data_IF_441233465182
#
_entry.id   IF_441233465182
#
_cell.length_a   1.000
_cell.length_b   1.000
_cell.length_c   1.000
_cell.angle_alpha   90.00
_cell.angle_beta   90.00
_cell.angle_gamma   90.00
#
_symmetry.space_group_name_H-M   'P 1'
#
loop_
_entity.id
_entity.type
_entity.pdbx_description
1 polymer ?
#
# COMPACT_ATOMS: atom_id res chain seq x y z
N UNK A 1 -22.29 -5.61 65.67
CA UNK A 1 -23.43 -5.79 66.08
C UNK A 1 -23.89 -4.06 65.94
N UNK A 2 -24.37 -3.53 64.43
CA UNK A 2 -25.87 -2.22 64.95
C UNK A 2 -25.10 -1.53 65.63
N UNK A 3 -25.86 -0.09 65.00
CA UNK A 3 -26.52 0.29 63.81
C UNK A 3 -26.03 1.96 63.27
N UNK A 4 -26.72 1.95 62.09
CA UNK A 4 -27.20 3.56 61.26
C UNK A 4 -26.34 4.80 61.60
N UNK A 5 -26.41 5.18 60.74
CA UNK A 5 -26.10 6.03 59.20
C UNK A 5 -27.36 7.49 59.67
N UNK A 6 -27.13 8.67 59.27
CA UNK A 6 -27.51 9.63 58.81
C UNK A 6 -26.38 10.56 58.05
N UNK A 7 -27.25 10.86 56.96
CA UNK A 7 -26.03 11.53 55.94
C UNK A 7 -26.28 13.06 55.95
N UNK A 8 -25.40 14.09 55.59
CA UNK A 8 -25.61 14.83 54.08
C UNK A 8 -24.63 15.56 54.45
N UNK A 9 -24.04 16.25 53.05
CA UNK A 9 -23.13 17.03 52.83
C UNK A 9 -22.94 18.59 51.94
N UNK A 10 -21.52 19.25 52.19
CA UNK A 10 -20.89 20.32 51.54
C UNK A 10 -21.39 21.60 52.20
N UNK A 11 -20.50 22.51 52.52
CA UNK A 11 -19.00 22.60 51.35
C UNK A 11 -18.79 23.96 52.12
N UNK A 12 -17.44 24.51 52.10
CA UNK A 12 -16.70 25.53 52.45
C UNK A 12 -16.47 26.50 50.97
N UNK A 13 -16.64 27.79 50.99
CA UNK A 13 -15.81 28.59 51.23
C UNK A 13 -14.41 28.37 50.73
N UNK A 14 -13.72 29.70 49.88
CA UNK A 14 -13.83 31.22 49.84
C UNK A 14 -13.22 31.52 48.97
N UNK A 15 -13.24 33.06 48.24
CA UNK A 15 -12.23 33.35 47.19
C UNK A 15 -11.24 34.41 47.93
N UNK A 16 -10.27 34.86 47.27
CA UNK A 16 -9.47 36.02 47.74
C UNK A 16 -8.29 35.80 46.80
N UNK A 17 -8.06 36.77 45.44
CA UNK A 17 -7.41 37.75 45.13
C UNK A 17 -6.39 38.73 45.12
N UNK A 18 -5.78 39.03 44.17
CA UNK A 18 -5.00 39.94 43.85
C UNK A 18 -3.59 40.09 44.06
N UNK A 19 -2.92 41.10 42.76
CA UNK A 19 -1.40 41.19 42.86
C UNK A 19 -0.93 40.81 41.38
N UNK A 20 -1.08 42.35 40.72
CA UNK A 20 -0.66 43.41 39.72
C UNK A 20 0.99 42.65 39.38
N UNK A 21 1.39 43.56 38.59
CA UNK A 21 1.08 44.34 37.01
C UNK A 21 2.15 44.62 36.06
N UNK A 22 1.99 45.27 34.85
CA UNK A 22 2.59 45.81 33.91
C UNK A 22 3.65 45.09 33.35
N UNK A 23 4.60 45.70 32.57
CA UNK A 23 3.64 45.90 31.13
C UNK A 23 5.52 46.13 29.78
N UNK A 24 4.81 46.11 29.34
CA UNK A 24 5.66 46.87 27.48
C UNK A 24 6.51 46.05 26.42
N UNK A 25 6.66 46.10 25.67
CA UNK A 25 7.32 44.88 24.42
C UNK A 25 7.87 46.29 24.07
N UNK A 26 8.93 45.51 23.03
CA UNK A 26 10.32 45.75 22.42
C UNK A 26 10.61 45.71 21.00
N UNK A 27 10.46 46.71 19.88
CA UNK A 27 10.43 46.39 18.78
C UNK A 27 12.09 46.59 18.17
N UNK A 28 13.20 46.61 17.46
CA UNK A 28 13.68 46.62 16.69
C UNK A 28 15.22 46.33 17.53
N UNK A 29 15.94 46.07 16.10
CA UNK A 29 17.03 46.50 15.18
C UNK A 29 17.50 45.72 14.80
N UNK A 30 17.95 45.86 12.86
CA UNK A 30 18.63 45.21 12.19
C UNK A 30 20.04 45.44 12.04
N UNK A 31 20.98 45.06 11.70
CA UNK A 31 22.78 45.76 11.66
C UNK A 31 23.37 44.80 10.84
N UNK A 32 23.68 44.65 9.37
CA UNK A 32 24.18 43.58 8.91
C UNK A 32 25.78 43.85 8.60
N UNK A 33 26.52 42.97 8.00
CA UNK A 33 27.83 42.79 7.57
C UNK A 33 27.63 41.30 7.14
N UNK A 34 28.29 40.58 5.81
CA UNK A 34 28.82 41.75 4.53
C UNK A 34 29.90 40.92 4.55
N UNK A 35 29.93 39.69 3.49
CA UNK A 35 31.20 39.05 2.87
C UNK A 35 30.54 37.44 2.11
N UNK A 36 30.90 37.96 0.44
CA UNK A 36 30.80 36.73 -0.14
C UNK A 36 31.98 35.60 -0.69
N UNK A 37 31.77 34.69 -1.06
CA UNK A 37 32.35 33.87 -2.03
C UNK A 37 31.42 32.79 -2.20
N UNK A 38 32.06 32.04 -3.37
CA UNK A 38 31.90 30.98 -3.97
C UNK A 38 30.61 29.83 -4.23
N UNK A 39 30.26 30.37 -5.57
CA UNK A 39 29.15 29.12 -6.17
C UNK A 39 29.93 27.74 -5.86
N UNK A 40 29.03 27.22 -5.42
CA UNK A 40 29.65 25.45 -5.74
C UNK A 40 29.04 25.08 -6.72
N UNK A 41 29.50 24.21 -7.46
CA UNK A 41 29.30 23.80 -8.98
C UNK A 41 27.71 22.74 -9.11
N UNK A 42 27.21 23.04 -9.96
CA UNK A 42 26.09 22.25 -10.39
C UNK A 42 26.32 21.38 -10.67
N UNK A 43 25.50 19.66 -9.99
CA UNK A 43 26.11 18.50 -10.63
C UNK A 43 25.56 18.16 -12.17
N UNK A 44 26.19 17.48 -13.24
CA UNK A 44 25.83 17.40 -14.34
C UNK A 44 24.03 16.57 -14.29
N UNK A 45 23.90 16.96 -15.67
CA UNK A 45 22.50 16.27 -15.67
C UNK A 45 22.73 14.63 -16.58
N UNK A 46 22.40 13.97 -15.09
CA UNK A 46 22.42 12.54 -15.49
C UNK A 46 20.68 12.48 -16.75
N UNK A 47 21.35 11.70 -17.94
CA UNK A 47 20.34 11.65 -18.97
C UNK A 47 19.69 10.54 -18.83
N UNK A 48 18.49 9.98 -17.92
CA UNK A 48 18.00 8.48 -18.01
C UNK A 48 16.68 8.91 -18.88
N UNK A 49 16.86 8.56 -19.98
CA UNK A 49 15.48 8.27 -20.77
C UNK A 49 14.45 7.61 -19.86
N UNK A 50 13.52 8.87 -19.52
CA UNK A 50 12.10 8.52 -18.94
C UNK A 50 11.40 8.57 -19.83
N UNK A 51 10.95 6.87 -20.52
CA UNK A 51 9.49 7.00 -21.18
C UNK A 51 8.01 7.13 -20.76
N UNK A 52 7.93 8.87 -20.56
CA UNK A 52 6.69 9.22 -19.66
C UNK A 52 5.22 9.06 -20.90
N UNK A 53 4.69 8.08 -20.50
CA UNK A 53 3.31 8.20 -20.70
C UNK A 53 2.23 9.66 -19.91
N UNK A 54 1.90 10.42 -21.04
CA UNK A 54 1.22 10.96 -20.92
C UNK A 54 0.37 11.19 -19.94
N UNK A 55 0.39 12.22 -18.51
CA UNK A 55 -0.89 12.59 -17.49
C UNK A 55 -1.79 12.79 -18.10
N UNK A 56 -3.11 12.34 -18.19
CA UNK A 56 -4.60 12.82 -18.31
C UNK A 56 -4.66 14.68 -17.61
N UNK A 57 -4.11 15.01 -18.39
CA UNK A 57 -4.47 17.04 -18.38
C UNK A 57 -5.90 16.99 -18.36
N UNK A 58 -6.46 18.00 -17.57
CA UNK A 58 -7.84 18.30 -17.70
C UNK A 58 -7.73 19.96 -18.40
N UNK A 59 -8.02 20.21 -19.81
CA UNK A 59 -7.49 21.09 -20.57
C UNK A 59 -8.85 21.16 -21.30
N UNK A 60 -9.84 22.13 -20.77
CA UNK A 60 -10.77 23.19 -20.74
C UNK A 60 -10.55 23.35 -22.80
N UNK A 61 -12.31 23.63 -23.06
CA UNK A 61 -12.21 23.62 -24.69
C UNK A 61 -11.75 24.02 -25.83
N UNK A 62 -10.84 23.56 -27.25
CA UNK A 62 -10.39 24.53 -28.08
C UNK A 62 -10.28 23.11 -28.72
N UNK A 63 -10.80 23.73 -30.16
CA UNK A 63 -11.32 23.04 -30.91
C UNK A 63 -10.21 22.63 -32.02
N UNK A 64 -10.01 21.16 -32.24
CA UNK A 64 -9.18 20.74 -33.67
C UNK A 64 -9.54 18.95 -33.90
N UNK A 65 -10.00 19.30 -34.62
CA UNK A 65 -10.16 18.02 -35.41
C UNK A 65 -9.06 16.65 -35.49
N UNK A 66 -9.59 15.30 -34.93
CA UNK A 66 -9.60 14.34 -34.90
C UNK A 66 -10.60 13.19 -35.08
N UNK A 67 -10.06 12.41 -36.27
CA UNK A 67 -10.97 11.37 -36.34
C UNK A 67 -11.30 10.33 -35.62
N UNK A 68 -12.53 9.94 -35.61
CA UNK A 68 -13.26 8.50 -34.94
C UNK A 68 -12.26 7.01 -35.56
N UNK A 69 -11.78 6.82 -34.83
CA UNK A 69 -11.01 5.45 -34.88
C UNK A 69 -12.80 4.90 -34.47
N UNK A 70 -13.00 3.63 -35.15
CA UNK A 70 -14.05 3.02 -34.30
C UNK A 70 -13.71 2.26 -33.20
N UNK A 71 -14.29 1.97 -32.03
CA UNK A 71 -14.23 0.90 -30.93
C UNK A 71 -12.82 -0.31 -30.87
N UNK A 72 -11.99 -0.24 -30.83
CA UNK A 72 -11.45 -2.17 -31.05
C UNK A 72 -12.49 -3.33 -30.31
N UNK A 73 -13.13 -3.47 -31.19
CA UNK A 73 -13.89 -4.47 -30.89
C UNK A 73 -12.91 -5.94 -31.46
N UNK A 74 -12.90 -6.88 -30.05
CA UNK A 74 -12.30 -8.63 -30.34
C UNK A 74 -13.85 -8.93 -30.41
N UNK A 75 -13.43 -9.83 -31.55
CA UNK A 75 -14.35 -10.75 -32.78
C UNK A 75 -13.24 -12.37 -32.31
N UNK A 76 -12.60 -12.33 -31.69
CA UNK A 76 -12.57 -13.88 -31.63
C UNK A 76 -13.46 -14.46 -29.82
N UNK A 77 -13.89 -15.67 -30.12
CA UNK A 77 -14.55 -16.54 -29.59
C UNK A 77 -13.77 -17.38 -28.38
N UNK A 78 -12.53 -17.78 -28.72
CA UNK A 78 -11.57 -18.89 -28.63
C UNK A 78 -10.56 -17.48 -27.49
N UNK A 79 -9.81 -18.90 -26.34
CA UNK A 79 -9.12 -18.14 -25.79
C UNK A 79 -7.79 -18.03 -26.05
N UNK A 80 -7.43 -18.62 -27.40
CA UNK A 80 -6.38 -18.20 -28.40
C UNK A 80 -6.97 -18.17 -29.39
N UNK A 81 -6.87 -16.92 -30.21
CA UNK A 81 -7.10 -17.23 -32.04
C UNK A 81 -6.84 -18.19 -32.66
N UNK A 82 -7.42 -18.97 -33.78
CA UNK A 82 -6.79 -19.83 -34.68
C UNK A 82 -5.56 -19.72 -35.52
N UNK A 83 -5.17 -17.91 -35.53
CA UNK A 83 -3.91 -17.82 -36.04
C UNK A 83 -2.91 -18.06 -35.41
N UNK A 84 -3.05 -17.93 -33.60
CA UNK A 84 -2.19 -17.81 -33.38
C UNK A 84 -1.70 -19.58 -32.48
N UNK A 85 -2.71 -20.45 -32.19
CA UNK A 85 -3.35 -21.49 -32.44
C UNK A 85 -2.10 -22.35 -33.22
N UNK A 86 -2.70 -21.97 -34.53
CA UNK A 86 -1.52 -23.20 -35.25
C UNK A 86 -0.12 -22.58 -35.16
N UNK A 87 -0.10 -21.29 -35.27
CA UNK A 87 1.68 -20.94 -35.39
C UNK A 87 2.35 -21.23 -34.22
N UNK A 88 1.23 -21.83 -33.09
CA UNK A 88 2.23 -22.39 -32.13
C UNK A 88 2.08 -23.84 -31.96
N UNK A 89 1.26 -24.30 -32.88
CA UNK A 89 1.34 -25.65 -32.95
C UNK A 89 2.73 -26.48 -33.89
N UNK A 90 2.62 -25.48 -34.94
CA UNK A 90 3.92 -25.32 -35.95
C UNK A 90 4.79 -25.19 -35.81
N UNK A 91 5.09 -24.14 -34.49
CA UNK A 91 6.41 -24.20 -33.83
C UNK A 91 7.16 -24.58 -32.82
N UNK A 92 6.01 -25.65 -32.23
CA UNK A 92 6.07 -26.57 -31.20
C UNK A 92 5.89 -26.08 -29.58
N UNK A 93 5.08 -24.95 -29.62
CA UNK A 93 5.48 -23.69 -28.42
C UNK A 93 4.40 -23.95 -27.85
N UNK A 94 3.78 -24.82 -27.74
CA UNK A 94 3.07 -25.29 -26.93
C UNK A 94 3.34 -25.43 -24.75
N UNK A 95 3.03 -24.90 -23.94
CA UNK A 95 3.20 -25.22 -22.97
C UNK A 95 2.35 -26.59 -22.11
N UNK A 96 2.97 -27.15 -21.05
CA UNK A 96 2.12 -28.31 -20.52
C UNK A 96 0.66 -28.57 -20.86
N UNK A 97 -0.01 -27.20 -20.19
CA UNK A 97 -1.06 -27.53 -20.01
C UNK A 97 -2.23 -27.36 -21.04
N UNK A 98 -1.36 -26.81 -22.46
CA UNK A 98 -2.44 -26.57 -23.83
C UNK A 98 -1.98 -27.84 -24.70
N UNK A 99 -1.26 -28.90 -24.31
CA UNK A 99 -0.94 -29.97 -25.07
C UNK A 99 -2.31 -31.56 -25.44
N UNK A 100 -2.35 -31.50 -26.01
CA UNK A 100 -3.74 -33.17 -25.94
C UNK A 100 -2.53 -33.85 -25.98
N UNK A 101 -3.12 -34.66 -24.85
CA UNK A 101 -2.19 -35.66 -24.46
C UNK A 101 -0.93 -35.87 -24.38
N UNK A 102 -0.37 -34.70 -24.21
CA UNK A 102 0.99 -34.32 -23.81
C UNK A 102 2.07 -33.94 -25.13
N UNK A 103 1.08 -34.43 -26.05
CA UNK A 103 2.03 -34.07 -27.48
C UNK A 103 2.29 -32.22 -27.38
N UNK A 104 3.59 -32.03 -27.85
CA UNK A 104 4.16 -30.56 -27.78
C UNK A 104 3.46 -30.03 -29.24
N UNK A 105 3.36 -31.13 -30.31
CA UNK A 105 2.99 -30.10 -31.39
C UNK A 105 1.27 -30.10 -31.43
N UNK A 106 0.81 -30.63 -30.77
CA UNK A 106 -0.96 -30.22 -30.56
C UNK A 106 -1.96 -30.09 -29.70
N UNK A 107 -2.61 -29.01 -29.83
CA UNK A 107 -3.53 -28.52 -29.01
C UNK A 107 -5.33 -28.78 -29.25
N UNK A 108 -6.27 -27.99 -28.76
CA UNK A 108 -7.02 -27.62 -29.20
C UNK A 108 -7.26 -26.64 -28.75
N UNK A 109 -9.02 -26.17 -29.41
CA UNK A 109 -9.50 -25.19 -28.45
C UNK A 109 -10.16 -24.86 -27.26
N UNK A 110 -10.24 -25.72 -26.67
CA UNK A 110 -10.33 -25.78 -24.99
C UNK A 110 -9.27 -25.80 -23.92
N UNK A 111 -8.06 -25.68 -24.91
CA UNK A 111 -6.69 -25.99 -24.36
C UNK A 111 -5.46 -25.01 -24.43
N UNK A 112 -5.76 -24.33 -26.05
CA UNK A 112 -4.71 -23.47 -26.07
C UNK A 112 -4.96 -22.10 -25.66
N UNK A 113 -4.19 -21.18 -25.31
CA UNK A 113 -4.92 -19.89 -24.09
C UNK A 113 -3.88 -18.82 -25.04
N UNK A 114 -3.56 -17.92 -25.36
CA UNK A 114 -2.54 -17.11 -26.05
C UNK A 114 -1.10 -16.72 -25.40
N UNK A 115 -0.07 -16.69 -25.85
CA UNK A 115 0.98 -16.80 -25.20
C UNK A 115 1.76 -16.10 -24.20
N UNK A 116 2.21 -16.62 -23.42
CA UNK A 116 4.08 -16.06 -22.79
C UNK A 116 3.89 -16.93 -20.85
N UNK A 117 4.90 -16.98 -20.75
CA UNK A 117 5.61 -18.45 -19.86
C UNK A 117 4.89 -19.00 -18.70
N UNK A 118 5.90 -19.59 -17.66
CA UNK A 118 6.15 -21.49 -17.00
C UNK A 118 4.70 -20.91 -15.91
N UNK A 119 3.55 -21.89 -16.00
CA UNK A 119 2.56 -22.17 -14.97
C UNK A 119 1.71 -21.06 -14.32
N UNK A 120 2.84 -20.88 -13.35
CA UNK A 120 2.47 -19.25 -12.71
C UNK A 120 2.31 -18.21 -13.06
N UNK A 121 3.52 -18.05 -13.98
CA UNK A 121 3.75 -16.69 -15.37
C UNK A 121 2.53 -17.06 -15.79
N UNK A 122 2.11 -18.22 -16.73
CA UNK A 122 0.96 -18.76 -17.79
C UNK A 122 -0.51 -18.17 -16.66
N UNK A 123 -0.73 -18.03 -15.48
CA UNK A 123 -2.14 -18.15 -15.32
C UNK A 123 -2.17 -16.65 -15.36
N UNK A 124 -1.08 -15.86 -14.34
CA UNK A 124 -0.73 -14.18 -14.69
C UNK A 124 -0.85 -13.57 -15.88
N UNK A 125 -0.13 -14.35 -16.56
CA UNK A 125 0.21 -13.70 -17.79
C UNK A 125 -1.53 -13.90 -19.11
N UNK A 126 -2.18 -14.80 -18.47
CA UNK A 126 -3.51 -15.23 -19.35
C UNK A 126 -4.67 -14.28 -18.66
N UNK A 127 -4.58 -14.09 -17.33
CA UNK A 127 -5.62 -13.07 -17.02
C UNK A 127 -5.39 -11.87 -16.90
N UNK A 128 -3.82 -11.46 -17.36
CA UNK A 128 -3.47 -9.99 -17.37
C UNK A 128 -3.64 -9.93 -18.37
N UNK A 129 -3.64 -10.98 -19.74
CA UNK A 129 -4.04 -10.68 -21.31
C UNK A 129 -5.74 -10.59 -21.64
N UNK A 130 -6.43 -11.18 -20.33
CA UNK A 130 -8.01 -11.16 -20.63
C UNK A 130 -8.31 -9.45 -19.84
N UNK A 131 -7.70 -9.26 -18.90
CA UNK A 131 -7.81 -8.23 -18.27
C UNK A 131 -7.65 -6.75 -19.84
N UNK A 132 -6.53 -6.93 -20.41
CA UNK A 132 -6.15 -6.33 -21.34
C UNK A 132 -7.22 -6.07 -22.39
N UNK A 133 -7.78 -7.13 -22.57
CA UNK A 133 -9.02 -7.52 -24.17
C UNK A 133 -10.39 -6.73 -23.64
N UNK A 134 -10.20 -6.78 -22.13
CA UNK A 134 -11.58 -6.39 -21.52
C UNK A 134 -11.40 -4.66 -21.21
N UNK A 135 -10.32 -4.05 -21.18
CA UNK A 135 -9.98 -2.89 -21.16
C UNK A 135 -9.72 -2.28 -22.26
N UNK A 136 -9.47 -2.41 -23.31
CA UNK A 136 -9.16 -2.13 -24.95
C UNK A 136 -10.79 -2.01 -25.45
N UNK A 137 -11.25 -2.74 -24.99
CA UNK A 137 -12.91 -2.41 -25.91
C UNK A 137 -13.43 -1.89 -24.91
N UNK A 138 -13.46 -1.45 -23.77
CA UNK A 138 -14.10 -0.29 -22.58
C UNK A 138 -14.98 -1.47 -22.06
N UNK A 139 -14.97 -2.76 -21.80
CA UNK A 139 -16.34 -3.40 -21.38
C UNK A 139 -16.32 -3.29 -19.64
N UNK A 140 -17.72 -2.40 -19.52
CA UNK A 140 -17.72 -1.88 -18.09
C UNK A 140 -19.35 -3.07 -17.32
N UNK A 141 -19.00 -3.65 -17.03
CA UNK A 141 -20.21 -4.95 -16.37
C UNK A 141 -20.57 -6.11 -15.51
N UNK A 142 -21.69 -6.17 -15.10
CA UNK A 142 -21.56 -7.52 -14.19
C UNK A 142 -20.35 -8.90 -13.99
N UNK A 143 -20.51 -9.42 -15.71
CA UNK A 143 -19.18 -10.56 -15.48
C UNK A 143 -18.37 -9.99 -16.09
N UNK A 144 -17.33 -8.86 -16.62
CA UNK A 144 -16.21 -8.26 -16.55
C UNK A 144 -15.78 -8.18 -15.30
N UNK A 145 -16.40 -7.89 -14.01
CA UNK A 145 -16.51 -7.80 -12.27
C UNK A 145 -15.84 -8.97 -12.22
N UNK A 146 -16.44 -10.14 -12.16
CA UNK A 146 -16.59 -11.09 -11.83
C UNK A 146 -15.14 -11.92 -12.46
N UNK A 147 -15.20 -11.76 -13.63
CA UNK A 147 -13.84 -12.12 -14.38
C UNK A 147 -12.84 -11.35 -13.31
N UNK A 148 -12.66 -10.09 -13.33
CA UNK A 148 -11.73 -9.43 -12.41
C UNK A 148 -11.69 -9.69 -11.28
N UNK A 149 -12.61 -10.37 -10.05
CA UNK A 149 -12.84 -10.60 -9.18
C UNK A 149 -12.21 -12.33 -9.12
N UNK A 150 -11.96 -13.41 -10.15
CA UNK A 150 -11.42 -14.40 -10.13
C UNK A 150 -9.99 -14.26 -10.60
N UNK A 151 -9.73 -13.04 -11.16
CA UNK A 151 -8.40 -12.86 -11.42
C UNK A 151 -7.15 -12.55 -10.61
N UNK A 152 -8.34 -11.25 -9.69
CA UNK A 152 -7.70 -10.87 -8.36
C UNK A 152 -7.51 -12.47 -7.71
N UNK A 153 -8.07 -13.23 -7.13
CA UNK A 153 -7.74 -14.54 -6.55
C UNK A 153 -6.44 -15.00 -7.14
N UNK A 154 -6.20 -16.09 -8.53
CA UNK A 154 -5.13 -16.19 -9.07
C UNK A 154 -4.09 -15.17 -9.22
N UNK A 155 -4.08 -14.18 -9.22
CA UNK A 155 -3.21 -13.37 -8.80
C UNK A 155 -2.28 -12.77 -7.21
N UNK A 156 -3.27 -13.38 -6.52
CA UNK A 156 -2.95 -13.49 -5.35
C UNK A 156 -2.52 -14.64 -4.23
N UNK A 157 -2.71 -15.67 -5.50
CA UNK A 157 -2.03 -16.98 -4.62
C UNK A 157 -0.65 -17.06 -5.44
N UNK A 158 0.45 -17.15 -4.13
CA UNK A 158 1.55 -17.49 -3.84
C UNK A 158 2.17 -18.30 -3.34
N UNK A 159 3.36 -19.28 -3.68
CA UNK A 159 3.99 -20.47 -2.73
C UNK A 159 5.39 -18.86 -2.45
N UNK A 160 5.67 -19.67 -1.19
CA UNK A 160 6.38 -18.92 -0.25
C UNK A 160 8.02 -18.39 -0.93
N UNK A 161 8.53 -19.31 -2.51
CA UNK A 161 9.75 -19.49 -2.11
C UNK A 161 10.87 -19.13 -3.73
N UNK A 162 9.71 -17.69 -3.97
CA UNK A 162 9.85 -16.98 -5.36
C UNK A 162 10.09 -16.14 -5.23
N UNK A 163 11.18 -15.38 -4.46
CA UNK A 163 11.25 -13.69 -4.20
C UNK A 163 11.22 -12.87 -5.12
N UNK A 164 11.63 -13.52 -6.73
CA UNK A 164 11.91 -12.17 -8.11
C UNK A 164 10.46 -11.92 -8.47
N UNK A 165 9.56 -13.02 -8.10
CA UNK A 165 8.54 -12.68 -8.85
C UNK A 165 7.15 -11.88 -8.29
N UNK A 166 7.34 -12.13 -7.07
CA UNK A 166 6.59 -11.77 -6.25
C UNK A 166 6.38 -9.69 -6.13
N UNK A 167 7.52 -8.89 -6.46
CA UNK A 167 6.85 -7.62 -6.93
C UNK A 167 5.99 -7.16 -8.54
N UNK A 168 6.61 -8.11 -9.42
CA UNK A 168 5.71 -8.24 -10.19
C UNK A 168 4.20 -8.49 -10.20
N UNK A 169 3.98 -9.29 -9.55
CA UNK A 169 2.86 -9.70 -9.21
C UNK A 169 2.01 -8.57 -8.51
N UNK A 170 2.54 -8.00 -7.26
CA UNK A 170 2.45 -7.12 -6.49
C UNK A 170 1.60 -5.81 -7.54
N UNK A 171 2.49 -5.43 -8.79
CA UNK A 171 1.94 -3.99 -9.47
C UNK A 171 1.08 -4.73 -10.60
N UNK A 172 0.56 -5.73 -10.79
CA UNK A 172 -0.77 -6.68 -11.85
C UNK A 172 -1.78 -6.44 -10.60
N UNK A 173 -1.55 -7.10 -9.38
CA UNK A 173 -2.45 -7.35 -8.42
C UNK A 173 -3.11 -5.86 -8.49
N UNK A 174 -2.47 -4.58 -8.17
CA UNK A 174 -2.37 -3.28 -7.72
C UNK A 174 -3.04 -2.41 -9.34
N UNK A 175 -2.93 -3.09 -10.13
CA UNK A 175 -3.39 -2.75 -11.47
C UNK A 175 -4.83 -3.08 -12.12
N UNK A 176 -5.39 -3.96 -11.35
CA UNK A 176 -6.16 -5.37 -11.59
C UNK A 176 -7.22 -4.41 -10.33
N UNK A 177 -6.83 -4.04 -9.31
CA UNK A 177 -7.47 -3.60 -8.08
C UNK A 177 -8.21 -1.90 -8.21
N UNK A 178 -7.18 -1.09 -9.09
CA UNK A 178 -7.63 -0.16 -9.64
C UNK A 178 -8.84 -0.20 -10.90
N UNK A 179 -8.57 -0.94 -11.51
CA UNK A 179 -9.53 -1.10 -12.58
C UNK A 179 -10.75 -1.91 -12.01
N UNK A 180 -10.92 -3.17 -10.73
CA UNK A 180 -11.92 -3.32 -10.04
C UNK A 180 -12.62 -1.77 -9.48
N UNK A 181 -11.98 -0.97 -8.98
CA UNK A 181 -12.49 0.19 -8.47
C UNK A 181 -13.33 1.23 -9.59
N UNK A 182 -12.71 1.27 -10.67
CA UNK A 182 -12.77 1.99 -11.96
C UNK A 182 -14.47 1.35 -12.34
N UNK A 183 -14.53 0.09 -12.37
CA UNK A 183 -15.90 -0.68 -12.35
C UNK A 183 -16.93 -0.83 -11.64
N UNK A 184 -16.53 -0.50 -10.43
CA UNK A 184 -17.79 -0.67 -9.13
C UNK A 184 -18.01 1.05 -9.05
N UNK A 185 -17.26 2.06 -9.20
CA UNK A 185 -17.86 3.22 -9.22
C UNK A 185 -18.66 3.47 -10.41
N UNK A 186 -17.99 3.42 -11.44
CA UNK A 186 -19.17 3.53 -13.30
C UNK A 186 -20.45 2.62 -12.79
N UNK A 187 -20.37 1.24 -12.17
CA UNK A 187 -21.37 0.78 -12.64
C UNK A 187 -22.39 1.09 -10.66
N UNK A 188 -21.97 1.69 -9.67
CA UNK A 188 -22.23 2.12 -8.71
C UNK A 188 -23.34 3.46 -8.85
N UNK A 189 -23.17 4.50 -9.86
CA UNK A 189 -23.67 5.72 -10.01
C UNK A 189 -25.01 5.57 -11.10
N UNK A 190 -24.53 3.52 -11.47
CA UNK A 190 -25.45 3.67 -12.66
C UNK A 190 -27.05 2.65 -11.61
N UNK A 191 -26.15 1.76 -10.89
CA UNK A 191 -27.50 0.66 -10.21
C UNK A 191 -26.92 0.27 -8.92
N UNK A 192 -27.89 -0.05 -8.16
CA UNK A 192 -27.76 -0.82 -7.13
C UNK A 192 -26.47 -1.67 -6.22
N UNK A 193 -26.68 -1.10 -5.16
CA UNK A 193 -25.31 -1.65 -4.42
C UNK A 193 -25.06 -2.93 -4.36
N UNK A 194 -23.67 -3.11 -4.85
CA UNK A 194 -23.02 -4.64 -4.70
C UNK A 194 -22.47 -4.55 -3.51
N UNK A 195 -22.80 -6.44 -2.68
CA UNK A 195 -22.26 -6.63 -1.55
C UNK A 195 -20.72 -6.14 -1.27
N UNK A 196 -20.17 -6.66 -2.70
CA UNK A 196 -18.82 -6.66 -2.24
C UNK A 196 -17.93 -4.88 -2.69
N UNK A 197 -18.59 -4.22 -2.89
CA UNK A 197 -18.04 -2.18 -2.99
C UNK A 197 -17.42 -2.25 -2.10
N UNK A 198 -17.39 -2.38 -0.95
CA UNK A 198 -17.40 -2.05 0.66
C UNK A 198 -16.08 -2.50 0.51
N UNK A 199 -15.57 -3.92 0.43
CA UNK A 199 -14.32 -4.96 0.32
C UNK A 199 -13.41 -3.92 -0.91
N UNK A 200 -13.71 -3.86 -1.64
CA UNK A 200 -12.47 -3.43 -2.77
C UNK A 200 -12.49 -1.89 -2.86
N UNK A 201 -13.24 -0.88 -2.61
CA UNK A 201 -13.29 0.49 -1.63
C UNK A 201 -12.38 0.28 -0.22
N UNK A 202 -12.09 -0.77 -0.01
CA UNK A 202 -11.49 -0.50 1.03
C UNK A 202 -9.92 -0.84 0.42
N UNK A 203 -9.76 -1.99 -0.41
CA UNK A 203 -8.42 -1.83 -0.96
C UNK A 203 -7.89 -0.61 -1.34
N UNK A 204 -8.93 -0.19 -2.20
CA UNK A 204 -8.45 1.29 -2.64
C UNK A 204 -8.07 2.15 -1.79
N UNK A 205 -8.08 2.23 -0.34
CA UNK A 205 -7.81 3.01 0.51
C UNK A 205 -6.56 2.64 1.08
N UNK A 206 -6.29 1.08 1.38
CA UNK A 206 -4.95 0.54 1.51
C UNK A 206 -3.98 1.04 0.66
N UNK A 207 -4.31 0.45 -0.52
CA UNK A 207 -3.63 1.28 -1.80
C UNK A 207 -2.45 2.54 -1.49
N UNK A 208 -3.54 3.63 -0.83
CA UNK A 208 -2.87 4.81 -0.61
C UNK A 208 -1.83 4.81 0.47
N UNK A 209 -1.61 3.75 1.15
CA UNK A 209 -0.77 3.74 1.72
C UNK A 209 0.69 4.33 1.35
N UNK A 210 1.04 3.66 0.24
CA UNK A 210 1.98 4.02 -0.84
C UNK A 210 2.01 4.83 -1.87
N UNK A 211 3.14 5.68 -1.54
CA UNK A 211 2.99 7.00 -2.79
C UNK A 211 3.80 6.39 -4.61
N UNK A 212 3.49 5.08 -4.65
CA UNK A 212 3.20 4.65 -5.87
C UNK A 212 2.30 4.36 -7.04
N UNK A 213 1.53 5.09 -6.22
CA UNK A 213 0.07 4.93 -7.27
C UNK A 213 0.14 6.43 -8.21
N UNK A 214 -0.36 5.98 -9.50
CA UNK A 214 -0.60 7.33 -10.13
C UNK A 214 -1.52 8.08 -9.58
N UNK A 215 -0.83 9.29 -9.18
CA UNK A 215 -1.50 10.21 -8.28
C UNK A 215 -2.98 10.23 -8.66
N UNK A 216 -4.19 9.91 -7.56
CA UNK A 216 -5.56 10.17 -7.64
C UNK A 216 -5.71 11.59 -8.54
N UNK A 217 -6.53 11.35 -9.18
CA UNK A 217 -7.06 13.25 -9.89
C UNK A 217 -7.94 13.74 -8.83
N UNK A 218 -8.67 13.02 -7.44
CA UNK A 218 -9.07 13.78 -6.41
C UNK A 218 -8.40 13.35 -4.76
N UNK A 219 -8.69 14.26 -4.58
CA UNK A 219 -8.12 13.77 -2.67
C UNK A 219 -9.25 12.45 -2.22
N UNK A 220 -8.78 12.02 -1.33
CA UNK A 220 -9.58 10.28 -0.79
C UNK A 220 -10.43 11.44 0.10
N UNK A 221 -10.16 12.65 0.83
CA UNK A 221 -11.07 13.26 1.91
C UNK A 221 -12.43 13.77 0.79
N UNK A 222 -12.73 14.08 -0.92
CA UNK A 222 -13.15 14.82 -1.24
C UNK A 222 -13.97 12.97 -1.44
N UNK A 223 -13.20 11.98 -2.34
CA UNK A 223 -13.92 11.00 -2.86
C UNK A 223 -14.42 10.47 -1.18
N UNK A 224 -14.33 10.71 -0.43
CA UNK A 224 -15.25 9.77 0.92
C UNK A 224 -16.44 10.59 0.91
N UNK A 225 -16.42 12.14 0.68
CA UNK A 225 -17.84 12.83 0.36
C UNK A 225 -18.88 11.95 -0.49
N UNK A 226 -18.60 11.36 -1.38
CA UNK A 226 -19.49 10.46 -2.34
C UNK A 226 -19.76 9.44 -2.11
N UNK A 227 -19.52 8.81 -1.23
CA UNK A 227 -19.61 7.36 -0.73
C UNK A 227 -20.96 7.65 0.16
N UNK A 228 -21.85 6.55 0.01
CA UNK A 228 -23.08 5.95 0.59
C UNK A 228 -22.51 5.51 2.23
N UNK A 229 -23.26 6.27 3.71
CA UNK A 229 -22.64 5.72 4.76
C UNK A 229 -23.00 4.02 5.26
N UNK A 230 -23.47 3.52 4.50
CA UNK A 230 -22.92 1.98 4.61
C UNK A 230 -22.01 1.37 3.97
N UNK A 231 -21.39 1.97 2.89
CA UNK A 231 -20.17 1.34 2.91
C UNK A 231 -19.00 1.85 3.59
N UNK A 232 -19.24 3.52 3.70
CA UNK A 232 -18.52 4.26 5.41
C UNK A 232 -18.19 3.73 6.29
N UNK A 233 -19.29 2.69 6.87
CA UNK A 233 -19.59 2.35 8.20
C UNK A 233 -19.29 0.72 8.25
N UNK A 234 -18.89 -0.15 7.03
CA UNK A 234 -18.75 -1.40 7.14
C UNK A 234 -17.14 -1.65 7.49
N UNK A 235 -17.41 -2.99 7.88
CA UNK A 235 -15.99 -3.35 8.98
C UNK A 235 -14.95 -3.19 7.74
N UNK A 236 -14.67 -3.52 6.77
CA UNK A 236 -13.75 -3.19 5.76
C UNK A 236 -13.29 -1.31 5.42
N UNK A 237 -14.32 -0.70 5.51
CA UNK A 237 -13.91 0.28 5.50
C UNK A 237 -13.13 1.03 6.81
N UNK A 238 -13.92 0.81 8.00
CA UNK A 238 -13.37 1.25 8.71
C UNK A 238 -11.93 0.63 9.43
N UNK A 239 -11.31 -0.66 8.89
CA UNK A 239 -10.13 -1.14 8.95
C UNK A 239 -8.96 -0.55 8.20
N UNK A 240 -9.40 0.34 6.96
CA UNK A 240 -8.66 0.84 6.01
C UNK A 240 -8.47 1.91 6.44
N UNK A 241 -9.52 2.35 7.24
CA UNK A 241 -9.38 4.25 7.50
C UNK A 241 -8.20 4.08 8.52
N UNK A 242 -8.55 3.00 9.89
CA UNK A 242 -7.82 3.02 10.91
C UNK A 242 -6.71 2.74 10.46
N UNK A 243 -5.71 2.19 9.57
CA UNK A 243 -4.76 1.73 9.58
C UNK A 243 -3.85 3.05 8.61
N UNK A 244 -4.74 3.23 8.23
CA UNK A 244 -3.77 4.90 7.05
C UNK A 244 -3.78 6.11 8.20
N UNK A 245 -5.07 6.06 9.46
CA UNK A 245 -4.63 7.23 10.27
C UNK A 245 -3.58 6.77 11.20
N UNK A 246 -3.43 5.45 11.90
CA UNK A 246 -2.66 4.60 12.36
C UNK A 246 -0.88 5.14 11.85
N UNK A 247 -0.80 4.80 10.67
CA UNK A 247 0.49 5.25 9.56
C UNK A 247 0.40 6.30 9.39
N UNK A 248 -0.60 7.75 9.59
CA UNK A 248 -0.22 8.93 8.88
C UNK A 248 0.26 9.67 10.64
N UNK A 249 -0.43 9.45 11.80
CA UNK A 249 -0.33 9.67 13.14
C UNK A 249 1.15 9.40 13.81
N UNK A 250 1.78 8.29 12.61
CA UNK A 250 2.90 7.36 13.73
C UNK A 250 2.30 6.32 14.91
N UNK A 251 1.36 5.91 15.01
CA UNK A 251 1.22 5.15 15.67
C UNK A 251 0.98 4.08 15.35
N UNK A 252 2.53 3.43 15.49
CA UNK A 252 2.95 2.08 14.78
C UNK A 252 2.53 0.77 15.82
N UNK A 253 2.72 1.20 17.14
CA UNK A 253 1.89 -0.02 17.76
C UNK A 253 0.76 -0.50 17.35
N UNK A 254 -0.02 0.27 17.34
CA UNK A 254 -1.81 0.36 16.76
C UNK A 254 -1.66 -0.44 15.50
N UNK A 255 -0.93 0.30 14.28
CA UNK A 255 -0.90 -0.04 13.32
C UNK A 255 -1.08 -1.62 12.58
N UNK A 256 0.36 -2.64 13.47
CA UNK A 256 0.68 -3.51 13.80
C UNK A 256 -0.50 -4.69 14.47
N UNK A 257 -0.73 -3.85 15.23
CA UNK A 257 -1.53 -4.93 16.52
C UNK A 257 -2.98 -4.95 15.43
N UNK A 258 -3.66 -4.21 14.87
CA UNK A 258 -5.03 -3.88 13.68
C UNK A 258 -4.40 -4.64 13.06
N UNK A 259 -3.39 -4.47 12.14
CA UNK A 259 -3.18 -5.64 11.29
C UNK A 259 -3.59 -6.93 11.57
N UNK A 260 -2.65 -7.62 12.57
CA UNK A 260 -2.57 -8.59 12.83
C UNK A 260 -4.06 -9.17 13.48
N UNK A 261 -4.95 -8.43 13.93
CA UNK A 261 -5.62 -9.10 14.47
C UNK A 261 -6.98 -8.76 13.99
N UNK A 262 -6.90 -7.98 12.86
CA UNK A 262 -8.33 -7.57 12.14
C UNK A 262 -8.03 -7.62 10.27
N UNK A 263 -6.85 -7.55 9.80
CA UNK A 263 -7.04 -7.93 8.38
C UNK A 263 -7.25 -9.54 7.77
N UNK A 264 -7.90 -9.52 6.52
CA UNK A 264 -8.44 -10.23 5.80
C UNK A 264 -6.97 -10.56 4.96
N UNK A 265 -6.70 -12.22 4.98
CA UNK A 265 -5.25 -12.28 3.78
C UNK A 265 -4.94 -11.82 2.41
N UNK A 266 -6.25 -11.08 1.90
CA UNK A 266 -5.71 -9.82 0.77
C UNK A 266 -5.63 -8.26 1.17
N UNK A 267 -5.92 -8.12 2.92
CA UNK A 267 -5.67 -6.82 3.01
C UNK A 267 -4.19 -6.57 3.50
N UNK A 268 -3.54 -8.28 4.23
CA UNK A 268 -2.65 -8.51 4.89
C UNK A 268 -1.52 -7.97 3.40
N UNK A 269 -1.94 -9.22 1.87
CA UNK A 269 -0.89 -8.96 1.10
C UNK A 269 -0.54 -7.28 0.37
N UNK A 270 -1.83 -7.05 0.33
CA UNK A 270 -1.44 -5.60 -0.10
C UNK A 270 -0.81 -4.61 1.06
N UNK A 271 -0.57 -4.98 1.80
CA UNK A 271 -0.07 -4.43 3.52
C UNK A 271 1.59 -4.49 3.26
N UNK A 272 1.56 -5.76 3.14
CA UNK A 272 3.21 -6.08 3.30
C UNK A 272 4.00 -5.77 2.40
N UNK A 273 4.09 -4.89 1.46
CA UNK A 273 5.31 -4.10 1.07
C UNK A 273 5.75 -3.07 1.73
N UNK A 274 4.71 -2.39 2.46
CA UNK A 274 4.58 -1.20 3.34
C UNK A 274 4.80 -1.36 4.58
N UNK A 275 4.71 -2.68 5.37
CA UNK A 275 5.57 -3.07 6.62
C UNK A 275 6.95 -2.42 7.04
N UNK A 276 7.83 -3.12 6.10
CA UNK A 276 9.31 -2.05 6.67
C UNK A 276 9.21 -0.79 6.29
N UNK A 277 8.70 -0.52 5.30
CA UNK A 277 8.34 1.55 5.45
C UNK A 277 7.74 1.72 6.67
N UNK A 278 6.82 1.43 7.14
CA UNK A 278 6.24 1.59 8.49
C UNK A 278 7.03 1.62 10.01
N UNK A 279 8.15 0.27 9.82
CA UNK A 279 9.21 -0.15 11.15
C UNK A 279 10.47 1.26 10.50
N UNK A 280 10.99 1.36 9.53
CA UNK A 280 11.86 2.74 9.24
C UNK A 280 11.36 3.91 9.68
N UNK A 281 10.37 4.00 9.44
CA UNK A 281 9.38 5.42 9.78
C UNK A 281 9.72 5.16 11.61
N UNK A 282 9.04 4.08 11.81
CA UNK A 282 8.76 4.09 13.97
C UNK A 282 10.51 4.04 14.14
N UNK A 283 10.91 3.48 13.85
CA UNK A 283 12.47 3.34 14.20
C UNK A 283 13.02 5.01 14.05
N UNK A 284 13.00 5.90 12.67
CA UNK A 284 13.43 7.33 13.32
C UNK A 284 12.46 7.97 14.16
N UNK A 285 10.92 7.91 14.39
CA UNK A 285 10.89 8.63 15.52
C UNK A 285 11.28 8.57 16.77
N UNK A 286 11.42 6.68 17.00
CA UNK A 286 12.36 6.29 18.22
C UNK A 286 13.64 6.60 18.23
N UNK A 287 14.28 7.12 17.20
CA UNK A 287 15.88 7.81 17.09
C UNK A 287 15.76 9.15 17.45
N UNK A 288 14.73 9.82 16.92
CA UNK A 288 14.30 11.18 17.55
C UNK A 288 13.78 11.47 18.90
N UNK A 289 13.47 10.14 19.53
CA UNK A 289 12.29 10.67 20.42
C UNK A 289 13.62 10.68 21.96
N UNK A 290 12.81 11.02 23.22
CA UNK A 290 13.50 11.21 24.42
C UNK A 290 14.46 13.10 24.59
N UNK A 291 14.43 13.33 25.57
CA UNK A 291 15.82 14.32 26.43
C UNK A 291 16.18 13.17 26.90
N UNK A 292 16.39 12.09 27.16
CA UNK A 292 17.52 11.38 27.93
C UNK A 292 17.94 10.23 26.73
N UNK A 293 19.23 10.09 27.04
CA UNK A 293 20.13 9.26 25.90
C UNK A 293 19.59 7.81 26.38
N UNK A 294 18.13 7.51 27.09
CA UNK A 294 17.82 5.97 26.83
C UNK A 294 18.06 5.08 25.97
N UNK A 295 18.95 4.07 26.63
CA UNK A 295 18.69 3.02 24.99
C UNK A 295 17.03 2.39 25.21
N UNK A 296 16.96 1.92 23.70
CA UNK A 296 15.81 0.99 23.36
C UNK A 296 16.08 -0.54 23.08
N UNK A 297 15.73 -1.17 23.97
CA UNK A 297 16.19 -2.75 24.16
C UNK A 297 15.20 -3.24 22.64
N UNK A 298 16.03 -3.89 21.59
CA UNK A 298 15.18 -4.67 20.61
C UNK A 298 14.59 -5.38 20.81
N UNK A 299 14.67 -5.80 22.11
CA UNK A 299 13.13 -7.17 22.12
C UNK A 299 11.76 -6.30 22.11
N UNK A 300 11.82 -5.31 23.11
CA UNK A 300 10.56 -4.51 23.09
C UNK A 300 10.20 -3.67 21.99
N UNK A 301 11.05 -3.62 20.98
CA UNK A 301 10.97 -2.83 19.98
C UNK A 301 10.43 -4.02 18.69
N UNK A 302 10.76 -4.86 19.01
CA UNK A 302 10.38 -6.29 18.17
C UNK A 302 8.78 -6.68 18.55
N UNK A 303 8.56 -6.60 19.62
CA UNK A 303 7.00 -6.90 19.70
C UNK A 303 6.37 -5.64 19.51
N UNK A 304 6.49 -4.61 19.30
CA UNK A 304 6.02 -3.20 19.12
C UNK A 304 5.86 -3.40 17.21
N UNK A 305 6.83 -4.06 16.76
CA UNK A 305 6.70 -3.52 15.12
C UNK A 305 6.64 -4.76 15.37
N UNK A 306 6.22 -5.76 15.70
CA UNK A 306 6.15 -7.35 14.62
C UNK A 306 6.57 -8.30 14.33
N UNK A 307 8.04 -8.11 14.45
CA UNK A 307 9.39 -8.43 13.13
C UNK A 307 10.47 -9.08 14.64
N UNK A 308 10.64 -10.27 13.48
CA UNK A 308 12.15 -10.81 14.09
C UNK A 308 13.11 -10.01 14.78
N UNK A 309 13.34 -10.71 16.28
CA UNK A 309 14.76 -9.39 16.60
C UNK A 309 15.89 -9.47 15.76
N UNK A 310 16.27 -10.63 15.11
CA UNK A 310 17.38 -10.84 14.14
C UNK A 310 16.67 -9.77 12.79
N UNK A 311 15.75 -9.64 12.12
CA UNK A 311 15.36 -9.03 11.39
C UNK A 311 15.11 -7.82 11.31
N UNK A 312 15.13 -7.39 12.86
CA UNK A 312 14.92 -5.52 13.54
C UNK A 312 16.21 -5.42 13.37
N UNK A 313 17.17 -6.27 13.84
CA UNK A 313 18.71 -5.78 13.89
C UNK A 313 19.50 -5.48 12.58
N UNK A 314 18.91 -6.32 11.69
CA UNK A 314 19.17 -6.20 10.25
C UNK A 314 18.99 -4.93 9.81
N UNK A 315 17.18 -4.28 10.13
CA UNK A 315 17.10 -3.48 9.61
C UNK A 315 17.56 -1.58 10.16
N UNK A 316 17.80 -1.89 11.63
CA UNK A 316 18.63 -0.76 12.00
C UNK A 316 19.91 -0.63 11.60
N UNK A 317 20.56 -1.75 11.06
CA UNK A 317 21.94 -1.70 10.78
C UNK A 317 21.77 -1.11 9.34
N UNK A 318 20.65 -1.45 8.55
CA UNK A 318 20.65 -0.36 7.24
C UNK A 318 19.84 0.80 7.68
N UNK A 319 19.69 1.03 7.82
CA UNK A 319 19.29 3.11 8.36
C UNK A 319 20.05 3.68 9.25
N UNK A 320 21.94 2.78 9.41
CA UNK A 320 22.57 3.28 10.14
C UNK A 320 22.51 3.76 11.52
N UNK A 321 21.88 2.61 12.27
CA UNK A 321 21.60 2.73 13.62
C UNK A 321 22.87 1.57 14.06
N UNK A 322 23.78 2.59 15.27
CA UNK A 322 24.61 1.24 15.98
C UNK A 322 23.96 0.89 17.70
N UNK A 323 24.06 -0.73 17.36
CA UNK A 323 23.72 -1.40 18.53
C UNK A 323 24.54 -1.67 18.88
N UNK A 324 24.19 -1.35 20.89
CA UNK A 324 25.18 -2.30 21.71
C UNK A 324 24.30 -3.10 22.08
N UNK A 325 25.41 -4.35 22.41
CA UNK A 325 24.89 -5.25 22.76
C UNK A 325 25.59 -5.58 24.24
N UNK A 326 24.92 -6.08 24.89
CA UNK A 326 25.71 -6.35 26.06
C UNK A 326 24.60 -7.39 26.80
N UNK A 327 25.29 -8.52 27.57
CA UNK A 327 25.58 -10.00 27.58
C UNK A 327 24.23 -10.66 27.81
N UNK A 328 22.95 -10.25 27.42
CA UNK A 328 21.41 -10.75 27.58
C UNK A 328 20.89 -9.56 26.28
N UNK A 329 20.78 -8.36 26.24
CA UNK A 329 20.14 -7.50 25.27
C UNK A 329 20.90 -6.24 24.60
N UNK A 330 20.17 -6.86 23.21
CA UNK A 330 20.39 -5.79 22.12
C UNK A 330 19.72 -4.63 22.46
N UNK A 331 20.18 -2.94 22.46
CA UNK A 331 19.81 -1.53 22.37
C UNK A 331 20.41 -0.80 21.26
N UNK A 332 19.97 -0.04 20.97
CA UNK A 332 20.29 1.00 19.88
C UNK A 332 19.85 2.78 20.93
N UNK A 333 20.87 3.54 21.45
CA UNK A 333 20.90 4.73 21.57
C UNK A 333 20.27 5.67 20.61
N UNK A 334 18.82 6.37 21.18
CA UNK A 334 18.67 7.83 20.56
C UNK A 334 19.37 8.91 19.84
N UNK A 335 19.21 9.92 18.92
CA UNK A 335 19.77 10.45 18.67
C UNK A 335 21.19 10.23 17.97
N UNK A 336 21.25 9.47 17.36
CA UNK A 336 22.56 9.05 16.21
C UNK A 336 21.86 9.66 15.17
N UNK A 337 23.19 10.60 14.65
CA UNK A 337 23.57 11.07 13.52
C UNK A 337 23.75 10.68 11.99
N UNK A 338 23.61 9.37 12.24
CA UNK A 338 24.30 8.06 11.28
C UNK A 338 22.61 7.67 10.39
N UNK A 339 21.99 7.88 11.26
CA UNK A 339 20.32 7.48 10.94
C UNK A 339 20.30 8.07 9.28
N UNK A 340 19.72 7.40 8.56
CA UNK A 340 19.20 7.42 7.42
C UNK A 340 18.10 6.89 6.52
N UNK A 341 17.13 7.46 5.71
CA UNK A 341 16.22 6.32 5.14
C UNK A 341 16.91 5.63 4.20
N UNK A 342 16.77 4.00 4.22
CA UNK A 342 17.37 3.57 3.11
C UNK A 342 16.60 4.05 1.87
N UNK A 343 17.69 3.73 0.45
CA UNK A 343 16.72 4.36 -0.94
C UNK A 343 16.11 3.29 -1.41
N UNK A 344 15.93 1.60 -0.77
CA UNK A 344 15.89 0.52 -1.00
C UNK A 344 15.70 -0.26 0.23
N UNK A 345 14.61 -0.62 0.46
CA UNK A 345 14.06 -1.17 1.75
C UNK A 345 13.75 -2.46 1.15
N UNK A 346 14.29 -3.56 1.81
CA UNK A 346 13.80 -4.99 1.77
C UNK A 346 12.74 -5.26 1.82
N UNK A 347 11.74 -6.04 1.18
CA UNK A 347 10.60 -6.63 1.59
C UNK A 347 10.70 -7.43 2.78
N UNK A 348 9.05 -6.84 3.31
CA UNK A 348 9.20 -7.37 5.05
C UNK A 348 8.25 -9.24 4.51
N UNK A 349 8.94 -10.08 6.09
CA UNK A 349 8.82 -11.45 5.87
C UNK A 349 7.50 -11.33 6.40
N UNK A 350 6.50 -10.49 6.66
CA UNK A 350 5.36 -10.39 6.87
C UNK A 350 4.97 -10.07 8.55
N UNK A 351 4.28 -10.04 9.44
CA UNK A 351 3.79 -10.29 10.79
C UNK A 351 4.41 -10.54 11.47
N UNK A 352 5.05 -10.92 12.66
CA UNK A 352 5.79 -11.36 13.66
C UNK A 352 5.02 -11.60 14.94
N UNK A 353 4.44 -12.72 15.52
CA UNK A 353 3.94 -12.71 17.02
C UNK A 353 4.28 -13.44 17.78
N UNK A 354 5.17 -12.75 18.33
CA UNK A 354 5.94 -13.64 19.57
C UNK A 354 4.94 -14.75 20.09
N UNK A 355 5.36 -15.85 20.31
CA UNK A 355 4.47 -17.17 21.30
C UNK A 355 4.41 -16.83 22.71
N UNK A 356 4.93 -15.90 22.86
CA UNK A 356 4.88 -15.10 24.50
C UNK A 356 3.61 -14.44 25.00
N UNK A 357 3.10 -14.15 23.64
CA UNK A 357 1.83 -12.90 23.74
C UNK A 357 0.49 -13.59 23.97
N UNK A 358 0.66 -14.93 24.46
CA UNK A 358 -1.08 -15.95 24.19
C UNK A 358 -1.14 -15.87 25.21
N UNK A 359 -0.24 -16.08 26.81
CA UNK A 359 -0.06 -15.84 28.30
C UNK A 359 -0.75 -14.83 28.57
#
# INVERSE_FOLDING_TARGET
>A
MDRRDTASHCGRSSASARGQGRGRGWRGREEGRGRGRGAAPSPPPTSYSTSSFPAAGSATAADTTGGDAPPIVGSCPDMCPARERAQRERLRDLALFERVGGDPARTSTSLAVKKFEIVHDFIFDRTRSVRQDLSMQNIVNEQAIHIYEDVRLASSYQDSDASSMCYLNMEQLMKCLLSLFDMYDAIHKNNSQSSKEAEYYSFYVLLHLGCKIPKMVDSLSLWYGHLPASIVRSKEMIFARSILRCYHIGNFKRFFCTIAAEATDLQLRLLEPFLNEARVRALMYFNHSGYKLQRHPLTHLSEILMIEELELEALCRLCGLEISENEDTKAFAPKQASFCIPGSIPQSNGIYISRESQR
#
